data_IF_108491576384
#
_entry.id   IF_108491576384
#
_cell.length_a   1.000
_cell.length_b   1.000
_cell.length_c   1.000
_cell.angle_alpha   90.00
_cell.angle_beta   90.00
_cell.angle_gamma   90.00
#
_symmetry.space_group_name_H-M   'P 1'
#
loop_
_entity.id
_entity.type
_entity.pdbx_description
1 polymer ?
#
# COMPACT_ATOMS: atom_id res chain seq x y z
N UNK A 1 26.58 1.00 -35.79
CA UNK A 1 27.42 1.77 -35.55
C UNK A 1 27.61 1.16 -34.27
N UNK A 2 28.66 0.69 -33.60
CA UNK A 2 28.82 0.46 -32.03
C UNK A 2 28.09 1.59 -31.18
N UNK A 3 28.66 3.27 -32.16
CA UNK A 3 28.03 4.30 -30.96
C UNK A 3 26.48 4.16 -30.90
N UNK A 4 25.61 3.54 -32.21
CA UNK A 4 24.73 3.57 -32.08
C UNK A 4 23.93 2.86 -30.88
N UNK A 5 24.67 1.55 -30.71
CA UNK A 5 24.04 0.17 -29.65
C UNK A 5 24.13 0.92 -28.74
N UNK A 6 25.59 1.61 -27.85
CA UNK A 6 25.62 2.02 -26.69
C UNK A 6 24.95 3.60 -26.51
N UNK A 7 24.61 4.02 -27.25
CA UNK A 7 23.55 4.97 -27.03
C UNK A 7 21.74 4.58 -26.83
N UNK A 8 21.35 3.74 -27.69
CA UNK A 8 20.27 2.80 -27.20
C UNK A 8 20.62 1.82 -25.55
N UNK A 9 21.24 1.16 -25.32
CA UNK A 9 21.53 0.40 -24.65
C UNK A 9 21.19 1.48 -23.14
N UNK A 10 22.04 2.58 -23.70
CA UNK A 10 21.72 3.97 -22.54
C UNK A 10 20.52 4.20 -21.61
N UNK A 11 19.80 4.61 -23.10
CA UNK A 11 18.30 5.15 -23.30
C UNK A 11 17.53 3.79 -22.59
N UNK A 12 17.68 2.55 -23.00
CA UNK A 12 16.69 1.41 -22.60
C UNK A 12 17.28 1.46 -21.02
N UNK A 13 18.11 1.51 -20.34
CA UNK A 13 18.41 1.45 -19.00
C UNK A 13 17.34 2.87 -18.18
N UNK A 14 17.57 3.66 -18.61
CA UNK A 14 17.28 4.93 -17.97
C UNK A 14 15.44 4.39 -18.22
N UNK A 15 14.97 4.43 -19.16
CA UNK A 15 13.21 3.79 -19.68
C UNK A 15 13.37 2.59 -18.71
N UNK A 16 13.56 1.77 -18.03
CA UNK A 16 13.83 0.72 -16.92
C UNK A 16 13.58 1.17 -16.11
N UNK A 17 14.39 2.06 -15.66
CA UNK A 17 15.07 2.55 -13.93
C UNK A 17 13.96 3.52 -13.99
N UNK A 18 13.14 4.47 -14.80
CA UNK A 18 11.91 5.81 -14.76
C UNK A 18 10.70 4.29 -14.07
N UNK A 19 10.20 3.15 -15.07
CA UNK A 19 9.27 2.06 -15.30
C UNK A 19 9.56 1.49 -14.05
N UNK A 20 10.85 1.00 -12.91
CA UNK A 20 10.81 0.58 -11.99
C UNK A 20 10.58 1.44 -10.82
N UNK A 21 10.77 3.13 -10.98
CA UNK A 21 10.43 3.88 -9.73
C UNK A 21 8.73 4.39 -10.15
N UNK A 22 8.45 4.16 -11.17
CA UNK A 22 6.83 4.69 -11.01
C UNK A 22 6.11 2.71 -10.98
N UNK A 23 7.03 1.80 -11.52
CA UNK A 23 5.72 0.84 -10.80
C UNK A 23 6.01 0.80 -8.85
N UNK A 24 7.02 0.86 -8.39
CA UNK A 24 7.24 1.27 -6.82
C UNK A 24 6.28 2.36 -6.03
N UNK A 25 6.08 3.24 -6.60
CA UNK A 25 5.33 4.36 -6.28
C UNK A 25 3.93 4.47 -6.50
N UNK A 26 3.47 3.73 -7.65
CA UNK A 26 2.05 3.07 -7.90
C UNK A 26 1.63 2.31 -6.93
N UNK A 27 2.46 1.15 -6.43
CA UNK A 27 1.83 0.21 -5.61
C UNK A 27 1.87 0.54 -3.99
N UNK A 28 2.72 1.74 -4.13
CA UNK A 28 2.44 2.15 -2.66
C UNK A 28 1.67 3.26 -2.53
N UNK A 29 1.06 3.40 -3.63
CA UNK A 29 -0.17 4.82 -3.02
C UNK A 29 -1.42 4.07 -3.84
N UNK A 30 -1.43 2.69 -4.17
CA UNK A 30 -2.90 2.09 -4.11
C UNK A 30 -2.94 1.96 -2.45
N UNK A 31 -2.33 0.60 -2.10
CA UNK A 31 -2.20 0.50 -0.85
C UNK A 31 -2.62 1.28 0.16
N UNK A 32 -1.80 3.16 -0.04
CA UNK A 32 -2.11 3.79 0.94
C UNK A 32 -3.71 4.54 0.61
N UNK A 33 -3.77 4.26 -0.42
CA UNK A 33 -5.53 5.14 -0.87
C UNK A 33 -6.26 3.68 0.01
N UNK A 34 -6.06 2.58 0.12
CA UNK A 34 -6.80 1.46 0.67
C UNK A 34 -7.02 1.73 2.10
N UNK A 35 -5.72 1.83 2.95
CA UNK A 35 -5.61 2.24 4.21
C UNK A 35 -6.81 3.61 4.76
N UNK A 36 -6.01 4.64 3.87
CA UNK A 36 -7.23 6.03 3.65
C UNK A 36 -8.51 5.53 3.78
N UNK A 37 -8.99 4.69 2.85
CA UNK A 37 -10.31 4.43 2.75
C UNK A 37 -10.97 4.09 3.61
N UNK A 38 -10.44 3.16 4.45
CA UNK A 38 -10.78 2.07 5.19
C UNK A 38 -10.33 2.58 7.02
N UNK A 39 -9.83 3.89 7.29
CA UNK A 39 -9.75 4.47 8.34
C UNK A 39 -11.11 5.54 8.34
N UNK A 40 -10.82 6.60 6.79
CA UNK A 40 -12.23 7.05 6.45
C UNK A 40 -13.61 6.35 6.96
N UNK A 41 -13.90 5.02 6.85
CA UNK A 41 -14.99 4.57 6.58
C UNK A 41 -15.32 4.03 8.28
N UNK A 42 -13.83 3.93 8.97
CA UNK A 42 -14.34 3.48 10.64
C UNK A 42 -14.69 4.45 11.14
N UNK A 43 -14.74 6.05 11.07
CA UNK A 43 -14.92 6.84 11.98
C UNK A 43 -16.28 7.63 11.99
N UNK A 44 -16.59 7.00 12.95
CA UNK A 44 -18.03 7.05 13.67
C UNK A 44 -18.78 8.62 13.51
N UNK A 45 -19.26 9.03 13.05
CA UNK A 45 -19.32 10.63 12.51
C UNK A 45 -19.84 11.25 13.93
N UNK A 46 -19.24 11.64 14.94
CA UNK A 46 -20.14 12.98 15.45
C UNK A 46 -20.63 13.51 14.99
N UNK A 47 -21.89 13.17 14.65
CA UNK A 47 -23.11 14.28 14.16
C UNK A 47 -23.37 14.38 12.76
N UNK A 48 -22.86 13.80 11.94
CA UNK A 48 -23.60 13.46 10.14
C UNK A 48 -22.83 11.95 10.06
N UNK A 49 -24.07 11.43 9.80
CA UNK A 49 -24.19 10.08 9.00
C UNK A 49 -22.47 9.76 8.21
N UNK A 50 -22.21 8.61 9.42
CA UNK A 50 -21.11 7.68 9.25
C UNK A 50 -21.01 7.27 8.04
N UNK A 51 -20.30 7.01 7.18
CA UNK A 51 -20.03 6.13 5.74
C UNK A 51 -20.23 4.89 5.89
N UNK A 52 -20.92 4.24 5.27
CA UNK A 52 -21.71 3.10 4.73
C UNK A 52 -20.24 2.26 4.72
N UNK A 53 -20.13 1.49 5.81
CA UNK A 53 -19.10 0.01 5.59
C UNK A 53 -19.80 -0.55 4.87
N UNK A 54 -18.62 -0.47 3.19
CA UNK A 54 -19.32 -1.43 2.45
C UNK A 54 -18.54 -2.82 2.50
N UNK A 55 -18.87 -4.13 2.17
CA UNK A 55 -18.24 -5.59 1.90
C UNK A 55 -17.19 -5.26 1.59
N UNK A 56 -17.17 -4.56 0.06
CA UNK A 56 -16.00 -4.53 -1.05
C UNK A 56 -14.95 -3.65 -0.31
N UNK A 57 -15.11 -2.79 1.01
CA UNK A 57 -13.77 -2.03 1.29
C UNK A 57 -12.81 -3.54 1.93
N UNK A 58 -13.42 -4.77 2.52
CA UNK A 58 -12.65 -5.31 2.73
C UNK A 58 -12.00 -6.32 1.94
N UNK A 59 -12.64 -6.56 0.93
CA UNK A 59 -12.53 -7.24 -0.52
C UNK A 59 -11.35 -7.67 -0.85
N UNK A 60 -11.69 -6.04 -0.87
CA UNK A 60 -10.32 -5.07 -1.92
C UNK A 60 -9.17 -5.40 -1.46
N UNK A 61 -8.73 -5.45 -0.08
CA UNK A 61 -7.75 -6.00 0.64
C UNK A 61 -7.30 -6.84 0.69
N UNK A 62 -7.89 -8.19 0.61
CA UNK A 62 -7.93 -9.57 0.61
C UNK A 62 -7.10 -9.90 -1.09
N UNK A 63 -7.95 -8.98 -1.95
CA UNK A 63 -7.40 -8.95 -3.23
C UNK A 63 -6.26 -8.95 -3.68
N UNK A 64 -5.57 -7.84 -2.84
CA UNK A 64 -4.95 -7.11 -3.03
C UNK A 64 -3.60 -7.83 -2.39
N UNK A 65 -4.14 -8.49 -1.16
CA UNK A 65 -2.71 -9.47 -0.03
C UNK A 65 -2.72 -10.49 -1.01
N UNK A 66 -3.78 -11.27 -1.86
CA UNK A 66 -3.12 -11.94 -2.57
C UNK A 66 -2.28 -12.05 -3.76
N UNK A 67 -2.38 -10.83 -4.54
CA UNK A 67 -1.48 -10.27 -5.69
C UNK A 67 -0.88 -9.52 -5.31
N UNK A 68 -0.13 -9.38 -4.74
CA UNK A 68 1.15 -8.67 -3.52
C UNK A 68 2.06 -9.34 -4.04
N UNK A 69 2.66 -9.87 -3.83
CA UNK A 69 3.97 -11.00 -4.07
C UNK A 69 3.90 -10.71 -5.64
N UNK A 70 3.29 -11.09 -6.52
CA UNK A 70 3.52 -10.54 -8.36
C UNK A 70 3.55 -9.51 -7.94
N UNK A 71 3.02 -8.67 -8.05
CA UNK A 71 3.09 -7.09 -8.27
C UNK A 71 4.25 -6.25 -7.43
N UNK A 72 4.87 -6.78 -6.54
CA UNK A 72 5.97 -6.40 -5.83
C UNK A 72 7.17 -6.92 -6.43
N UNK A 73 7.77 -6.55 -7.42
CA UNK A 73 8.39 -7.78 -8.41
C UNK A 73 9.93 -7.30 -8.40
N UNK A 74 9.88 -5.62 -7.96
CA UNK A 74 11.07 -4.95 -7.21
C UNK A 74 11.86 -5.29 -5.90
N UNK A 75 10.31 -6.08 -5.18
CA UNK A 75 10.96 -6.44 -3.76
C UNK A 75 10.85 -5.05 -2.99
N UNK A 76 9.97 -4.31 -3.11
CA UNK A 76 10.02 -3.36 -1.77
C UNK A 76 9.82 -3.71 -0.77
N UNK A 77 10.63 -3.96 0.31
CA UNK A 77 10.66 -4.93 1.46
C UNK A 77 9.73 -3.70 2.75
N UNK A 78 10.04 -2.63 2.57
CA UNK A 78 9.03 -1.62 3.27
C UNK A 78 7.68 -1.49 3.13
N UNK A 79 7.50 -1.46 2.21
CA UNK A 79 5.72 -1.84 1.56
C UNK A 79 5.62 -3.22 1.96
N UNK A 80 6.49 -4.22 1.47
CA UNK A 80 5.89 -5.73 1.74
C UNK A 80 5.51 -6.10 3.65
N UNK A 81 6.23 -4.77 4.65
CA UNK A 81 6.41 -5.19 5.76
C UNK A 81 4.92 -4.02 6.62
N UNK A 82 4.12 -3.42 5.80
CA UNK A 82 3.44 -2.64 5.95
C UNK A 82 2.23 -3.69 5.43
N UNK A 83 1.95 -4.02 4.67
CA UNK A 83 1.09 -5.42 4.01
C UNK A 83 1.10 -6.19 4.86
N UNK A 84 1.65 -6.91 5.51
CA UNK A 84 1.87 -7.90 6.79
C UNK A 84 1.20 -7.69 7.74
N UNK A 85 1.77 -6.04 8.40
CA UNK A 85 0.98 -5.40 9.27
C UNK A 85 -0.42 -5.52 9.12
N UNK A 86 -1.19 -4.83 8.36
CA UNK A 86 -2.30 -4.52 7.67
C UNK A 86 -3.10 -6.38 7.37
N UNK A 87 -2.49 -6.96 6.82
CA UNK A 87 -3.07 -8.50 6.73
C UNK A 87 -3.22 -9.02 8.00
N UNK A 88 -2.54 -8.97 9.10
CA UNK A 88 -2.75 -9.50 10.43
C UNK A 88 -3.62 -8.51 11.18
N UNK A 89 -3.37 -6.84 11.58
CA UNK A 89 -4.66 -6.48 11.44
C UNK A 89 -5.88 -7.63 11.21
N UNK A 90 -6.26 -7.43 10.12
CA UNK A 90 -7.26 -7.94 9.37
C UNK A 90 -8.09 -9.42 10.01
N UNK A 91 -6.57 -10.30 9.91
CA UNK A 91 -6.80 -11.62 10.40
C UNK A 91 -7.46 -12.57 9.72
N UNK A 92 -7.83 -12.14 8.51
CA UNK A 92 -9.05 -13.19 8.24
C UNK A 92 -10.42 -12.79 7.70
N UNK A 93 -10.84 -12.03 9.31
CA UNK A 93 -12.34 -11.85 9.04
C UNK A 93 -13.09 -11.62 7.77
N UNK A 94 -14.03 -11.84 7.87
CA UNK A 94 -15.57 -11.65 7.02
C UNK A 94 -15.86 -10.26 6.76
N UNK A 95 -16.36 -9.11 6.29
CA UNK A 95 -16.30 -8.16 6.06
C UNK A 95 -17.98 -8.03 6.85
N UNK A 96 -18.68 -8.97 6.77
CA UNK A 96 -19.60 -9.48 7.56
C UNK A 96 -19.14 -9.41 9.58
N UNK A 97 -18.66 -10.31 9.64
CA UNK A 97 -17.89 -10.32 10.71
C UNK A 97 -17.79 -9.06 11.16
N UNK A 98 -16.75 -8.38 10.59
CA UNK A 98 -15.91 -7.10 11.35
C UNK A 98 -17.86 -5.87 10.85
N UNK A 99 -18.73 -5.89 10.25
CA UNK A 99 -19.52 -5.11 10.51
C UNK A 99 -20.27 -5.14 11.88
N UNK A 100 -20.79 -6.31 11.93
CA UNK A 100 -21.48 -6.50 13.06
C UNK A 100 -20.98 -6.55 14.49
N UNK A 101 -18.96 -5.58 14.63
CA UNK A 101 -18.55 -5.87 15.99
C UNK A 101 -18.06 -4.23 16.28
N UNK A 102 -18.36 -4.04 16.88
CA UNK A 102 -17.97 -2.36 16.91
C UNK A 102 -16.34 -2.33 17.53
N UNK A 103 -16.08 -3.50 18.66
CA UNK A 103 -14.75 -3.33 18.65
C UNK A 103 -13.60 -3.48 18.19
N UNK A 104 -14.36 -4.56 17.28
CA UNK A 104 -13.13 -5.00 15.91
C UNK A 104 -13.49 -4.09 15.19
N UNK A 105 -14.42 -3.20 14.44
CA UNK A 105 -14.31 -2.09 13.84
C UNK A 105 -12.85 -1.12 14.01
N UNK A 106 -13.41 -1.15 16.21
CA UNK A 106 -12.54 0.03 16.18
C UNK A 106 -10.68 -0.19 16.36
N UNK A 107 -10.59 -1.74 16.75
CA UNK A 107 -9.12 -2.25 16.59
C UNK A 107 -8.41 -2.28 15.23
N UNK A 108 -9.68 -2.53 14.26
CA UNK A 108 -9.30 -2.09 13.00
C UNK A 108 -8.86 -0.54 12.58
N UNK A 109 -9.63 -0.16 12.83
CA UNK A 109 -9.10 1.24 12.41
C UNK A 109 -8.01 2.02 13.28
N UNK A 110 -7.77 1.53 14.64
CA UNK A 110 -6.42 1.83 15.23
C UNK A 110 -5.02 1.39 14.57
N UNK A 111 -5.31 -0.14 14.12
CA UNK A 111 -4.41 -0.80 13.35
C UNK A 111 -4.01 0.14 12.03
N UNK A 112 -5.03 0.42 11.65
CA UNK A 112 -4.86 0.96 10.24
C UNK A 112 -4.12 2.22 10.25
N UNK A 113 -4.56 3.02 11.05
CA UNK A 113 -3.91 4.26 11.46
C UNK A 113 -2.51 4.42 12.20
N UNK A 114 -2.44 3.16 12.68
CA UNK A 114 -0.53 3.14 12.83
C UNK A 114 0.18 2.45 11.56
N UNK A 115 -0.32 1.59 10.82
CA UNK A 115 0.05 1.32 9.57
C UNK A 115 0.60 2.81 8.41
N UNK A 116 -0.81 3.65 8.58
CA UNK A 116 -0.32 4.67 8.02
C UNK A 116 0.56 5.56 8.34
N UNK A 117 0.85 5.98 9.84
CA UNK A 117 2.45 6.35 10.31
C UNK A 117 3.32 6.25 10.35
N UNK A 118 3.30 4.40 10.64
CA UNK A 118 4.55 4.23 9.72
C UNK A 118 4.99 4.22 8.41
N UNK A 119 4.15 4.47 7.30
CA UNK A 119 4.27 4.82 6.09
C UNK A 119 4.65 5.94 6.16
N UNK A 120 4.43 7.15 6.80
CA UNK A 120 4.91 8.74 7.00
C UNK A 120 5.96 8.86 7.24
N UNK A 121 6.36 7.82 8.45
CA UNK A 121 7.64 7.58 8.76
C UNK A 121 8.90 7.47 8.08
N UNK A 122 8.77 6.06 6.88
CA UNK A 122 9.12 5.86 5.91
C UNK A 122 9.54 6.77 4.65
N UNK A 123 8.14 7.63 4.45
CA UNK A 123 8.50 8.44 3.26
C UNK A 123 9.39 10.15 3.20
N UNK A 124 9.16 10.29 5.17
CA UNK A 124 10.18 11.48 5.39
C UNK A 124 11.74 11.39 5.78
N UNK A 125 11.73 9.51 5.85
CA UNK A 125 13.50 9.38 5.51
C UNK A 125 14.38 9.52 4.26
N UNK A 126 15.26 10.57 4.27
CA UNK A 126 16.41 10.92 3.00
C UNK A 126 17.02 9.19 2.63
N UNK A 127 15.92 9.27 1.01
CA UNK A 127 15.97 8.16 0.27
C UNK A 127 17.70 8.29 0.13
N UNK A 128 18.36 7.03 0.45
CA UNK A 128 19.82 6.68 -0.11
C UNK A 128 19.51 6.84 -1.56
N UNK A 129 20.51 7.53 -2.49
CA UNK A 129 20.31 7.89 -3.76
C UNK A 129 22.17 6.74 -3.90
N UNK A 130 21.91 5.42 -3.93
CA UNK A 130 23.26 4.84 -4.96
C UNK A 130 23.81 5.47 -5.81
N UNK A 131 24.47 6.06 -6.49
CA UNK A 131 25.09 6.74 -7.71
C UNK A 131 26.03 5.72 -7.41
N UNK A 132 26.10 4.79 -8.49
CA UNK A 132 27.17 3.73 -9.50
C UNK A 132 27.91 4.55 -10.07
N UNK A 133 29.34 4.96 -9.89
CA UNK A 133 30.40 5.24 -10.62
C UNK A 133 30.99 4.24 -11.74
#
# INVERSE_FOLDING_TARGET
>A
SPEVYEREKTKFVQTMEEARELAIVSLREEFSSMIKRVTERFTNGHGTKSKIFKNGTINNFYEFFETFRERNIFRDTELAELVDQAEAILGGKTAETIRSNDQLKDHIREGMVEVEKSRESILSRPRRRIVMD
#
